data_IF_272815574983
#
_entry.id   IF_272815574983
#
_cell.length_a   1.000
_cell.length_b   1.000
_cell.length_c   1.000
_cell.angle_alpha   90.00
_cell.angle_beta   90.00
_cell.angle_gamma   90.00
#
_symmetry.space_group_name_H-M   'P 1'
#
loop_
_entity.id
_entity.type
_entity.pdbx_description
1 polymer ?
#
# COMPACT_ATOMS: atom_id res chain seq x y z
N UNK A 1 12.01 -60.81 -51.44
CA UNK A 1 12.19 -60.36 -49.82
C UNK A 1 11.09 -58.97 -49.82
N UNK A 2 10.21 -59.06 -48.61
CA UNK A 2 9.85 -59.89 -47.55
C UNK A 2 9.01 -58.85 -47.16
N UNK A 3 7.95 -59.96 -46.60
CA UNK A 3 6.30 -58.81 -46.35
C UNK A 3 6.32 -57.71 -45.67
N UNK A 4 5.16 -56.63 -46.08
CA UNK A 4 4.36 -55.84 -44.87
C UNK A 4 3.52 -56.53 -43.86
N UNK A 5 3.74 -55.88 -42.59
CA UNK A 5 2.60 -55.78 -41.76
C UNK A 5 2.75 -55.20 -40.23
N UNK A 6 2.31 -54.52 -39.57
CA UNK A 6 2.77 -54.26 -38.17
C UNK A 6 3.09 -52.20 -38.53
N UNK A 7 1.67 -51.78 -38.96
CA UNK A 7 1.17 -50.48 -38.71
C UNK A 7 -0.20 -50.04 -38.21
N UNK A 8 -0.44 -51.31 -37.79
CA UNK A 8 -2.15 -50.56 -37.74
C UNK A 8 -2.54 -52.22 -36.46
N UNK A 9 -1.87 -51.76 -35.27
CA UNK A 9 -2.34 -52.62 -34.24
C UNK A 9 -1.64 -51.26 -32.85
N UNK A 10 -2.05 -50.43 -32.63
CA UNK A 10 -1.74 -49.67 -31.06
C UNK A 10 -2.60 -48.26 -31.07
N UNK A 11 -3.55 -48.14 -30.32
CA UNK A 11 -3.90 -47.05 -29.97
C UNK A 11 -5.21 -46.64 -30.69
N UNK A 12 -5.91 -47.41 -31.25
CA UNK A 12 -7.50 -47.40 -30.81
C UNK A 12 -7.75 -47.93 -29.08
N UNK A 13 -8.11 -46.88 -28.64
CA UNK A 13 -8.88 -46.80 -27.12
C UNK A 13 -8.96 -45.83 -26.33
N UNK A 14 -9.45 -44.43 -27.05
CA UNK A 14 -9.54 -43.28 -26.63
C UNK A 14 -11.04 -42.79 -26.77
N UNK A 15 -12.52 -43.58 -26.80
CA UNK A 15 -13.32 -43.18 -27.04
C UNK A 15 -14.00 -41.73 -26.23
N UNK A 16 -13.33 -40.38 -26.40
CA UNK A 16 -14.61 -39.24 -26.10
C UNK A 16 -16.15 -39.52 -25.40
N UNK A 17 -16.19 -40.20 -24.33
CA UNK A 17 -17.46 -40.41 -23.69
C UNK A 17 -17.91 -39.54 -22.55
N UNK A 18 -17.60 -38.31 -22.84
CA UNK A 18 -17.97 -36.95 -21.79
C UNK A 18 -18.99 -36.56 -22.20
N UNK A 19 -20.03 -36.92 -22.63
CA UNK A 19 -21.19 -36.53 -23.38
C UNK A 19 -22.37 -36.58 -22.14
N UNK A 20 -22.11 -35.57 -21.21
CA UNK A 20 -23.02 -35.26 -20.09
C UNK A 20 -24.18 -35.48 -20.56
N UNK A 21 -24.98 -36.54 -19.48
CA UNK A 21 -26.37 -37.48 -20.33
C UNK A 21 -27.38 -36.15 -19.84
N UNK A 22 -28.64 -35.48 -20.45
CA UNK A 22 -29.87 -35.38 -20.54
C UNK A 22 -29.97 -35.24 -18.98
N UNK A 23 -29.57 -36.62 -18.66
CA UNK A 23 -29.86 -36.93 -16.66
C UNK A 23 -28.91 -36.41 -15.51
N UNK A 24 -27.90 -36.48 -16.09
CA UNK A 24 -26.86 -35.67 -15.43
C UNK A 24 -26.55 -34.23 -14.75
N UNK A 25 -27.40 -33.43 -16.10
CA UNK A 25 -27.85 -31.83 -16.16
C UNK A 25 -28.94 -32.30 -15.45
N UNK A 26 -30.23 -32.94 -15.76
CA UNK A 26 -31.56 -32.50 -14.58
C UNK A 26 -30.97 -33.08 -13.25
N UNK A 27 -30.05 -33.66 -12.36
CA UNK A 27 -29.48 -34.60 -11.80
C UNK A 27 -28.51 -33.41 -11.14
N UNK A 28 -28.03 -32.57 -11.23
CA UNK A 28 -26.91 -31.13 -11.04
C UNK A 28 -28.22 -29.88 -10.50
N UNK A 29 -29.27 -30.04 -11.77
CA UNK A 29 -30.62 -28.91 -11.71
C UNK A 29 -31.10 -29.20 -10.17
N UNK A 30 -31.52 -30.68 -10.11
CA UNK A 30 -32.38 -30.82 -8.82
C UNK A 30 -31.94 -30.74 -7.88
N UNK A 31 -30.15 -31.13 -7.52
CA UNK A 31 -29.50 -31.19 -6.05
C UNK A 31 -28.78 -29.80 -5.79
N UNK A 32 -28.86 -28.68 -6.79
CA UNK A 32 -29.08 -27.23 -6.36
C UNK A 32 -30.23 -26.53 -5.84
N UNK A 33 -31.59 -27.32 -6.51
CA UNK A 33 -32.70 -26.99 -6.34
C UNK A 33 -32.70 -27.50 -4.70
N UNK A 34 -32.33 -28.91 -4.77
CA UNK A 34 -32.84 -28.92 -3.17
C UNK A 34 -31.83 -28.67 -2.06
N UNK A 35 -30.69 -28.19 -2.31
CA UNK A 35 -29.43 -27.77 -1.59
C UNK A 35 -30.38 -26.16 -0.90
N UNK A 36 -30.70 -25.33 -2.35
CA UNK A 36 -31.54 -23.87 -1.79
C UNK A 36 -33.40 -24.26 -1.08
N UNK A 37 -33.60 -25.37 -1.41
CA UNK A 37 -34.88 -25.85 -0.28
C UNK A 37 -34.52 -25.93 0.96
N UNK A 38 -33.04 -27.03 1.48
CA UNK A 38 -32.79 -27.46 2.36
C UNK A 38 -32.35 -26.27 3.10
N UNK A 39 -32.09 -25.30 2.82
CA UNK A 39 -31.31 -23.60 3.28
C UNK A 39 -32.33 -23.10 3.64
N UNK A 40 -33.58 -23.14 2.75
CA UNK A 40 -34.63 -22.43 2.92
C UNK A 40 -35.36 -22.50 4.07
N UNK A 41 -35.84 -24.18 4.47
CA UNK A 41 -36.04 -24.71 5.43
C UNK A 41 -35.42 -24.31 6.76
N UNK A 42 -33.86 -24.32 6.64
CA UNK A 42 -33.04 -24.13 8.24
C UNK A 42 -33.44 -22.55 8.42
N UNK A 43 -34.01 -21.39 7.32
CA UNK A 43 -34.10 -20.54 7.97
C UNK A 43 -35.37 -20.34 8.31
N UNK A 44 -36.17 -21.05 8.06
CA UNK A 44 -37.71 -21.29 8.27
C UNK A 44 -37.50 -21.83 9.86
N UNK A 45 -36.69 -22.44 10.57
CA UNK A 45 -36.42 -23.05 11.48
C UNK A 45 -35.78 -21.99 12.28
N UNK A 46 -34.95 -21.04 12.09
CA UNK A 46 -34.04 -20.60 12.77
C UNK A 46 -35.00 -19.04 12.90
N UNK A 47 -36.27 -18.60 12.04
CA UNK A 47 -37.06 -18.12 11.77
C UNK A 47 -37.88 -17.99 13.09
N UNK A 48 -38.24 -19.29 13.30
CA UNK A 48 -38.96 -19.78 14.59
C UNK A 48 -38.74 -19.76 15.60
N UNK A 49 -37.20 -20.02 15.92
CA UNK A 49 -36.51 -19.84 17.03
C UNK A 49 -36.04 -18.87 17.36
N UNK A 50 -35.81 -17.89 16.59
CA UNK A 50 -35.20 -16.40 16.95
C UNK A 50 -36.68 -15.57 17.47
N UNK A 51 -37.59 -15.88 17.18
CA UNK A 51 -39.14 -15.26 17.80
C UNK A 51 -39.42 -15.70 19.34
N UNK A 52 -39.10 -17.12 19.22
CA UNK A 52 -38.81 -17.65 20.63
C UNK A 52 -38.00 -16.81 21.66
N UNK A 53 -36.87 -16.88 21.26
CA UNK A 53 -35.76 -16.01 21.87
C UNK A 53 -36.24 -14.60 22.25
N UNK A 54 -36.82 -13.99 21.17
CA UNK A 54 -36.90 -12.48 21.67
C UNK A 54 -38.00 -12.53 22.35
N UNK A 55 -39.01 -13.28 23.06
CA UNK A 55 -40.43 -13.03 23.50
C UNK A 55 -39.68 -13.34 25.26
N UNK A 56 -39.04 -14.81 25.48
CA UNK A 56 -38.07 -14.64 26.18
C UNK A 56 -36.96 -13.49 27.10
N UNK A 57 -36.25 -12.82 26.14
CA UNK A 57 -35.49 -11.68 26.50
C UNK A 57 -36.64 -10.69 26.96
N UNK A 58 -37.39 -10.22 26.35
CA UNK A 58 -38.44 -9.20 27.01
C UNK A 58 -39.10 -9.86 28.58
N UNK A 59 -39.23 -11.06 28.53
CA UNK A 59 -39.83 -11.42 29.98
C UNK A 59 -38.35 -11.26 30.98
N UNK A 60 -37.40 -11.31 30.39
CA UNK A 60 -36.55 -10.79 31.23
C UNK A 60 -35.98 -9.46 31.63
N UNK A 61 -36.21 -8.31 30.83
CA UNK A 61 -36.09 -7.08 30.63
C UNK A 61 -37.20 -6.52 32.18
N UNK A 62 -38.43 -6.83 31.83
CA UNK A 62 -39.28 -6.50 33.06
C UNK A 62 -38.81 -7.07 34.40
N UNK A 63 -38.32 -7.68 34.45
CA UNK A 63 -37.81 -8.28 36.20
C UNK A 63 -36.14 -7.42 36.67
N UNK A 64 -35.82 -6.73 35.47
CA UNK A 64 -34.87 -5.91 36.28
C UNK A 64 -35.01 -4.30 36.62
N UNK A 65 -36.61 -3.73 36.26
CA UNK A 65 -37.12 -2.65 36.70
C UNK A 65 -36.81 -2.40 38.09
N UNK A 66 -36.75 -3.40 39.00
CA UNK A 66 -36.48 -3.41 40.66
C UNK A 66 -35.38 -3.48 41.25
N UNK A 67 -34.18 -3.15 41.38
CA UNK A 67 -33.99 -3.02 42.80
C UNK A 67 -32.72 -1.92 43.00
N UNK A 68 -32.74 -1.23 44.15
CA UNK A 68 -31.40 -0.69 44.73
C UNK A 68 -30.89 0.27 44.76
N UNK A 69 -30.82 1.69 45.52
CA UNK A 69 -30.60 2.53 45.88
C UNK A 69 -29.89 2.73 47.08
N UNK A 70 -28.87 3.75 47.50
CA UNK A 70 -27.67 4.27 48.52
C UNK A 70 -26.83 3.17 48.63
N UNK A 71 -25.40 3.81 49.34
CA UNK A 71 -24.64 5.11 49.60
C UNK A 71 -23.09 4.83 49.15
N UNK A 72 -22.40 5.74 49.33
CA UNK A 72 -22.31 6.73 49.81
C UNK A 72 -20.80 7.84 49.25
N UNK A 73 -20.51 8.65 49.90
CA UNK A 73 -19.19 9.08 50.60
C UNK A 73 -17.88 8.97 50.92
N UNK A 74 -16.59 9.56 50.76
CA UNK A 74 -15.30 10.33 50.58
C UNK A 74 -14.48 9.39 50.26
N UNK A 75 -13.05 10.03 50.33
CA UNK A 75 -12.66 11.60 49.50
C UNK A 75 -11.89 11.47 48.03
N UNK A 76 -12.04 12.69 47.70
CA UNK A 76 -10.60 12.85 46.36
C UNK A 76 -9.43 12.89 46.95
N UNK A 77 -7.64 12.30 46.40
CA UNK A 77 -6.61 13.10 46.59
C UNK A 77 -6.52 13.44 45.31
N UNK A 78 -5.45 15.01 45.18
CA UNK A 78 -5.15 16.05 44.23
C UNK A 78 -4.19 15.29 44.53
N UNK A 79 -3.00 15.77 43.20
CA UNK A 79 -1.77 14.81 43.08
C UNK A 79 -1.12 15.34 41.81
N UNK A 80 -1.33 15.94 41.07
CA UNK A 80 0.09 15.75 39.27
C UNK A 80 1.29 16.08 40.29
N UNK A 81 2.18 15.02 39.68
CA UNK A 81 3.67 15.47 39.45
C UNK A 81 3.78 16.79 38.07
N UNK A 82 4.52 17.80 38.46
CA UNK A 82 4.52 18.85 37.37
C UNK A 82 5.87 18.49 37.01
N UNK A 83 6.16 18.06 35.59
CA UNK A 83 7.43 17.59 35.34
C UNK A 83 8.35 18.57 34.62
N UNK A 84 8.86 19.76 35.51
CA UNK A 84 9.67 20.55 35.34
C UNK A 84 11.17 20.83 36.02
N UNK A 85 11.28 19.80 36.75
CA UNK A 85 11.99 20.00 38.10
C UNK A 85 13.40 18.99 37.60
N UNK A 86 13.32 18.07 36.87
CA UNK A 86 14.25 17.19 36.44
C UNK A 86 15.63 17.14 35.97
N UNK A 87 15.89 18.46 35.05
CA UNK A 87 16.72 19.11 33.75
C UNK A 87 17.91 19.48 34.73
N UNK A 88 18.07 19.27 35.70
CA UNK A 88 19.59 20.19 36.42
C UNK A 88 20.14 18.90 37.56
N UNK A 89 20.49 17.86 37.15
CA UNK A 89 21.43 16.90 37.00
C UNK A 89 22.18 15.71 36.64
N UNK A 90 22.45 15.97 35.02
CA UNK A 90 23.16 14.95 34.30
C UNK A 90 24.71 14.95 34.90
N UNK A 91 25.36 13.60 35.47
CA UNK A 91 26.43 13.90 35.46
C UNK A 91 27.67 14.28 34.08
N UNK A 92 29.10 14.68 34.07
CA UNK A 92 29.68 15.13 33.26
C UNK A 92 29.96 13.96 32.60
N UNK A 93 29.71 13.38 30.63
CA UNK A 93 30.41 12.46 30.21
C UNK A 93 31.25 12.30 30.55
N UNK A 94 31.94 10.82 30.87
CA UNK A 94 32.77 9.85 31.57
C UNK A 94 34.19 9.65 30.12
N UNK A 95 33.42 9.57 28.43
CA UNK A 95 34.17 9.44 27.70
C UNK A 95 34.61 10.21 27.07
N UNK A 96 35.52 10.39 25.83
CA UNK A 96 36.60 11.29 25.23
C UNK A 96 35.52 11.66 24.07
N UNK A 97 34.86 10.45 23.29
CA UNK A 97 33.67 10.67 22.14
C UNK A 97 32.59 11.45 22.95
N UNK A 98 32.32 10.92 23.95
CA UNK A 98 30.74 11.99 24.43
C UNK A 98 31.22 13.32 24.58
N UNK A 99 32.40 13.37 25.20
CA UNK A 99 33.02 15.10 25.70
C UNK A 99 32.82 15.64 24.11
N UNK A 100 33.27 15.26 22.80
CA UNK A 100 33.45 16.28 22.15
C UNK A 100 31.93 16.19 21.24
N UNK A 101 31.45 15.57 21.18
CA UNK A 101 29.85 15.49 20.85
C UNK A 101 28.98 16.58 21.50
N UNK A 102 29.46 16.68 23.03
CA UNK A 102 28.39 17.48 23.91
C UNK A 102 29.20 18.96 23.51
N UNK A 103 30.51 19.02 23.59
CA UNK A 103 30.96 20.36 23.03
C UNK A 103 30.07 21.21 21.43
N UNK A 104 30.34 19.87 20.82
CA UNK A 104 29.35 19.84 19.69
C UNK A 104 27.97 21.02 19.42
N UNK A 105 27.13 19.91 20.27
CA UNK A 105 26.21 20.27 20.56
C UNK A 105 25.81 21.69 20.90
N UNK A 106 26.73 21.95 22.29
CA UNK A 106 26.57 23.26 22.85
C UNK A 106 26.85 24.24 21.87
N UNK A 107 27.70 24.25 20.74
CA UNK A 107 27.85 25.15 19.99
C UNK A 107 27.12 25.65 18.62
N UNK A 108 25.95 24.36 18.62
CA UNK A 108 24.88 24.17 17.71
C UNK A 108 23.79 25.07 18.33
N UNK A 109 23.10 25.15 18.93
CA UNK A 109 22.01 25.50 19.57
C UNK A 109 21.87 27.36 19.32
N UNK A 110 23.31 27.87 19.61
CA UNK A 110 23.20 29.89 18.99
C UNK A 110 23.91 29.87 17.36
N UNK A 111 24.02 28.90 16.77
CA UNK A 111 24.96 28.66 15.42
C UNK A 111 23.75 29.06 14.21
N UNK A 112 24.14 30.47 13.00
CA UNK A 112 23.50 30.33 12.13
C UNK A 112 22.64 29.19 11.77
N UNK A 113 21.17 29.21 11.03
CA UNK A 113 20.60 27.74 10.47
C UNK A 113 21.11 27.42 9.28
N UNK A 114 22.80 28.14 8.54
CA UNK A 114 23.74 27.25 7.75
C UNK A 114 25.10 26.94 7.99
N UNK A 115 24.92 26.96 9.59
CA UNK A 115 26.12 27.04 10.02
C UNK A 115 25.38 25.55 10.64
N UNK A 116 24.41 25.43 11.57
CA UNK A 116 23.95 24.38 11.50
C UNK A 116 23.39 23.39 10.80
N UNK A 117 23.31 23.88 9.88
CA UNK A 117 23.15 22.45 8.82
C UNK A 117 24.42 22.15 7.92
N UNK A 118 25.20 23.22 7.90
CA UNK A 118 26.61 22.51 7.28
C UNK A 118 27.50 21.65 8.82
N UNK A 119 27.05 21.47 10.09
CA UNK A 119 27.63 21.17 10.71
C UNK A 119 26.85 19.70 11.10
N UNK A 120 25.27 19.90 11.09
CA UNK A 120 24.69 18.55 10.59
C UNK A 120 25.42 17.20 9.63
N UNK A 121 25.77 17.86 8.81
CA UNK A 121 26.23 17.14 7.28
C UNK A 121 27.34 16.64 7.77
N UNK A 122 27.78 16.75 8.80
CA UNK A 122 29.09 15.95 9.22
C UNK A 122 28.73 15.06 10.68
N UNK A 123 27.46 14.79 10.88
CA UNK A 123 27.04 13.68 11.36
C UNK A 123 26.90 12.09 10.80
N UNK A 124 27.07 11.40 11.75
CA UNK A 124 26.92 9.87 11.37
C UNK A 124 25.14 9.68 12.07
N UNK A 125 24.71 9.62 10.79
CA UNK A 125 22.92 9.07 10.90
C UNK A 125 23.13 7.44 11.39
N UNK A 126 23.64 6.62 11.16
CA UNK A 126 23.95 5.28 11.65
C UNK A 126 24.12 5.35 12.82
N UNK A 127 24.35 6.09 14.04
CA UNK A 127 24.43 6.26 15.36
C UNK A 127 23.18 7.00 15.84
N UNK A 128 22.78 5.91 16.21
CA UNK A 128 21.25 6.05 17.43
C UNK A 128 21.18 7.70 18.11
N UNK A 129 22.36 8.05 19.04
CA UNK A 129 22.69 9.14 19.46
C UNK A 129 23.17 10.61 18.67
N UNK A 130 23.89 10.28 17.34
CA UNK A 130 23.40 11.28 16.36
C UNK A 130 21.96 11.85 15.97
N UNK A 131 20.92 10.51 15.70
CA UNK A 131 19.59 10.82 15.74
C UNK A 131 18.92 12.24 16.81
N UNK A 132 19.24 11.42 18.24
CA UNK A 132 18.49 11.78 19.37
C UNK A 132 19.10 13.81 19.78
N UNK A 133 20.06 13.60 19.40
CA UNK A 133 21.06 14.82 19.53
C UNK A 133 20.36 16.22 18.50
N UNK A 134 20.33 15.38 17.29
CA UNK A 134 19.41 16.30 16.20
C UNK A 134 18.21 16.61 16.11
N UNK A 135 17.43 15.71 16.54
CA UNK A 135 16.38 16.01 17.13
C UNK A 135 15.97 17.13 18.13
N UNK A 136 16.80 16.71 19.57
CA UNK A 136 16.39 17.67 20.34
C UNK A 136 17.48 19.01 20.48
N UNK A 137 18.59 19.01 18.90
CA UNK A 137 18.65 20.57 18.66
C UNK A 137 17.65 21.21 17.80
N UNK A 138 16.67 20.38 16.88
CA UNK A 138 15.89 20.59 16.46
C UNK A 138 14.75 21.30 17.01
N UNK A 139 14.30 19.99 18.12
CA UNK A 139 13.40 20.46 19.23
C UNK A 139 13.57 22.08 19.75
N UNK A 140 14.75 22.68 19.96
CA UNK A 140 14.80 23.90 20.38
C UNK A 140 14.95 25.27 19.68
N UNK A 141 14.73 25.08 18.38
CA UNK A 141 14.69 26.20 17.18
C UNK A 141 13.22 26.84 17.50
N UNK A 142 13.42 28.09 17.73
CA UNK A 142 12.37 29.16 17.92
C UNK A 142 11.71 29.25 16.37
N UNK A 143 10.55 29.77 16.54
CA UNK A 143 9.72 30.00 15.47
C UNK A 143 10.00 31.06 13.83
N UNK A 144 10.81 31.89 14.19
CA UNK A 144 11.63 32.85 13.56
C UNK A 144 12.84 32.62 12.63
N UNK A 145 12.65 31.60 13.03
CA UNK A 145 14.20 30.75 12.45
C UNK A 145 14.01 30.55 10.79
N UNK A 146 15.15 31.35 9.85
CA UNK A 146 14.96 31.03 8.47
C UNK A 146 15.50 29.88 7.58
N UNK A 147 15.37 28.72 9.23
CA UNK A 147 15.85 27.27 8.51
C UNK A 147 14.96 26.42 7.09
N UNK A 148 13.88 26.98 6.83
CA UNK A 148 13.14 26.34 5.79
C UNK A 148 13.33 27.04 4.81
N UNK A 149 14.07 28.07 4.37
CA UNK A 149 14.95 27.97 3.42
C UNK A 149 16.06 28.04 3.28
N UNK A 150 17.03 28.06 4.30
CA UNK A 150 18.46 27.17 4.15
C UNK A 150 18.39 26.21 4.04
N UNK A 151 17.38 25.16 4.71
CA UNK A 151 17.33 23.80 3.83
C UNK A 151 17.07 23.54 2.48
N UNK A 152 16.20 24.66 1.85
CA UNK A 152 16.01 24.30 0.47
C UNK A 152 17.39 24.61 0.04
N UNK A 153 18.00 25.42 -0.09
CA UNK A 153 19.07 25.84 -0.58
C UNK A 153 20.21 24.66 -0.43
N UNK A 154 20.42 23.69 0.68
CA UNK A 154 21.14 22.91 0.89
C UNK A 154 20.79 21.80 0.47
N UNK A 155 19.56 21.69 0.13
CA UNK A 155 18.89 20.60 -0.88
C UNK A 155 19.56 20.26 -2.05
N UNK A 156 19.05 21.89 -2.44
CA UNK A 156 19.15 21.92 -3.95
C UNK A 156 20.30 21.78 -4.57
N UNK A 157 21.47 22.70 -4.06
CA UNK A 157 22.97 22.52 -3.80
C UNK A 157 23.53 21.13 -3.75
N UNK A 158 23.16 20.11 -2.88
CA UNK A 158 23.08 18.66 -2.91
C UNK A 158 22.60 17.79 -3.99
N UNK A 159 21.64 18.02 -4.47
CA UNK A 159 20.95 16.95 -5.61
C UNK A 159 21.55 18.05 -7.03
N UNK A 160 22.24 19.05 -7.06
CA UNK A 160 22.99 19.42 -8.05
C UNK A 160 24.65 18.94 -8.01
N UNK A 161 25.12 18.81 -6.65
CA UNK A 161 26.35 18.06 -6.86
C UNK A 161 26.07 16.04 -6.75
N UNK A 162 25.08 15.51 -6.48
CA UNK A 162 24.65 14.45 -6.65
C UNK A 162 24.11 13.54 -8.21
N UNK A 163 23.69 14.84 -9.25
CA UNK A 163 23.53 14.42 -10.27
C UNK A 163 24.95 15.26 -11.33
N UNK A 164 25.49 15.89 -10.95
CA UNK A 164 26.98 16.24 -11.83
C UNK A 164 28.24 16.25 -10.81
N UNK A 165 28.86 14.86 -10.37
CA UNK A 165 29.79 14.72 -9.34
C UNK A 165 31.45 15.45 -10.24
N UNK A 166 31.16 15.96 -11.49
CA UNK A 166 32.43 16.53 -12.73
C UNK A 166 32.77 17.77 -12.36
N UNK A 167 31.60 19.07 -11.56
CA UNK A 167 31.82 20.24 -11.71
C UNK A 167 32.38 20.89 -10.18
N UNK A 168 33.58 20.08 -9.68
CA UNK A 168 34.22 20.83 -8.99
C UNK A 168 35.09 21.84 -9.95
N UNK A 169 35.49 23.22 -8.98
CA UNK A 169 35.84 24.51 -9.73
C UNK A 169 37.21 24.23 -10.10
N UNK A 170 38.29 24.26 -11.23
CA UNK A 170 39.65 23.41 -11.18
C UNK A 170 40.44 24.40 -10.07
N UNK A 171 40.19 24.11 -8.81
CA UNK A 171 41.66 24.65 -7.92
C UNK A 171 43.02 24.75 -8.53
N UNK A 172 43.74 25.94 -8.65
CA UNK A 172 44.62 25.77 -9.47
C UNK A 172 45.95 25.09 -8.53
N UNK A 173 46.20 23.92 -8.60
CA UNK A 173 47.67 23.23 -8.45
C UNK A 173 48.57 23.66 -9.26
N UNK A 174 49.73 23.23 -9.11
CA UNK A 174 50.93 23.44 -10.13
C UNK A 174 51.29 22.49 -10.72
N UNK A 175 51.26 22.67 -12.18
CA UNK A 175 51.36 21.55 -12.97
C UNK A 175 52.45 20.70 -12.66
N UNK A 176 52.49 19.37 -12.78
CA UNK A 176 53.71 18.50 -12.91
C UNK A 176 53.32 17.88 -13.57
N UNK A 177 54.47 17.23 -14.40
CA UNK A 177 54.70 16.30 -15.26
C UNK A 177 54.23 14.67 -15.23
N UNK A 178 54.25 13.97 -15.57
CA UNK A 178 54.01 12.27 -15.21
C UNK A 178 53.35 11.21 -15.71
N UNK A 179 52.67 11.17 -16.86
CA UNK A 179 52.34 10.20 -18.02
C UNK A 179 51.87 8.99 -16.87
N UNK A 180 50.90 8.32 -16.49
CA UNK A 180 50.48 7.06 -17.08
C UNK A 180 48.79 7.49 -16.82
N UNK A 181 47.96 6.93 -18.01
CA UNK A 181 46.33 7.05 -18.04
C UNK A 181 45.91 5.74 -17.38
N UNK A 182 45.56 5.59 -16.17
CA UNK A 182 44.51 4.51 -15.14
C UNK A 182 43.44 5.35 -15.70
N UNK A 183 42.36 4.28 -16.53
CA UNK A 183 40.48 4.86 -16.26
C UNK A 183 40.16 4.62 -14.86
N UNK A 184 40.99 3.37 -14.21
CA UNK A 184 40.07 2.58 -13.31
C UNK A 184 40.56 3.32 -11.82
N UNK A 185 41.07 4.44 -12.09
CA UNK A 185 40.79 5.70 -10.60
C UNK A 185 39.83 7.00 -11.05
N UNK A 186 39.10 6.92 -12.22
CA UNK A 186 37.87 8.13 -11.76
C UNK A 186 37.27 7.81 -11.70
N UNK A 187 36.09 6.31 -11.88
CA UNK A 187 35.43 5.69 -11.61
C UNK A 187 34.68 5.54 -10.04
N UNK A 188 36.49 5.29 -9.60
CA UNK A 188 36.30 5.09 -8.40
C UNK A 188 36.28 6.07 -7.04
N UNK A 189 36.77 7.00 -7.79
CA UNK A 189 36.65 8.42 -6.91
C UNK A 189 35.16 9.31 -7.08
N UNK A 190 34.59 8.91 -8.18
CA UNK A 190 33.08 9.54 -8.83
C UNK A 190 31.92 8.74 -7.54
N UNK A 191 32.49 7.74 -7.81
CA UNK A 191 31.61 6.84 -6.78
C UNK A 191 31.68 7.16 -5.12
N UNK A 192 33.00 7.46 -4.98
CA UNK A 192 32.66 7.99 -3.86
C UNK A 192 32.05 9.04 -3.00
N UNK A 193 32.48 10.17 -4.40
CA UNK A 193 32.09 11.54 -4.27
C UNK A 193 30.63 11.46 -4.09
N UNK A 194 29.86 10.86 -5.27
CA UNK A 194 28.37 10.41 -5.17
C UNK A 194 28.04 9.58 -3.68
N UNK A 195 28.71 8.69 -3.23
CA UNK A 195 28.47 8.50 -1.90
C UNK A 195 28.22 9.58 -1.09
N UNK A 196 28.82 10.08 -0.62
CA UNK A 196 29.44 11.41 0.51
C UNK A 196 27.90 12.19 -0.23
N UNK A 197 27.47 12.73 -1.56
CA UNK A 197 26.47 13.42 -1.63
C UNK A 197 24.82 12.89 -1.30
N UNK A 198 24.80 11.27 -1.51
CA UNK A 198 23.68 10.36 -0.94
C UNK A 198 23.51 11.06 0.79
N UNK A 199 25.02 10.54 1.52
CA UNK A 199 24.62 10.31 2.77
C UNK A 199 24.61 11.87 2.74
N UNK A 200 24.90 13.20 2.70
CA UNK A 200 24.24 14.65 2.76
C UNK A 200 22.90 14.59 2.48
N UNK A 201 22.29 14.27 1.71
CA UNK A 201 20.53 14.15 1.05
C UNK A 201 19.86 13.37 1.90
N UNK A 202 20.82 11.93 2.81
CA UNK A 202 19.96 11.33 3.48
C UNK A 202 19.78 12.03 4.90
N UNK A 203 20.70 12.84 5.11
CA UNK A 203 20.07 13.69 6.43
C UNK A 203 19.54 14.78 6.01
N UNK A 204 19.69 15.57 5.27
CA UNK A 204 18.85 16.67 4.78
C UNK A 204 17.30 16.39 5.02
N UNK A 205 17.12 15.14 3.81
CA UNK A 205 15.59 14.43 4.52
C UNK A 205 15.63 14.41 5.46
N UNK A 206 16.48 13.75 6.54
CA UNK A 206 15.67 13.52 7.74
C UNK A 206 15.77 14.60 9.07
N UNK A 207 16.21 16.08 8.49
CA UNK A 207 16.17 16.78 8.83
C UNK A 207 14.68 17.68 9.05
N UNK A 208 14.85 17.55 7.61
CA UNK A 208 13.31 17.90 6.88
C UNK A 208 12.23 17.31 7.53
N UNK A 209 12.04 16.07 7.17
CA UNK A 209 11.29 15.63 8.58
C UNK A 209 11.49 15.55 10.03
N UNK A 210 11.92 15.85 10.72
CA UNK A 210 12.29 16.47 11.59
C UNK A 210 11.34 17.83 11.93
N UNK A 211 11.61 18.84 11.00
CA UNK A 211 11.03 20.28 10.96
C UNK A 211 9.51 20.02 10.57
N UNK A 212 8.76 19.17 9.77
CA UNK A 212 7.15 18.99 9.52
C UNK A 212 6.98 18.48 11.06
N UNK A 213 7.92 17.24 11.45
CA UNK A 213 7.08 16.21 12.49
C UNK A 213 7.45 17.12 14.02
N UNK A 214 7.72 17.94 13.87
CA UNK A 214 7.87 19.18 15.39
C UNK A 214 6.67 18.85 15.78
N UNK A 215 6.82 18.81 17.14
CA UNK A 215 5.77 18.95 17.87
C UNK A 215 4.95 19.66 18.17
N UNK A 216 5.43 20.75 18.43
CA UNK A 216 5.01 22.25 18.67
C UNK A 216 4.72 22.96 17.39
N UNK A 217 4.98 22.61 16.25
CA UNK A 217 4.57 22.74 14.90
C UNK A 217 5.04 24.27 14.43
N UNK A 218 6.21 24.67 14.52
CA UNK A 218 7.40 25.33 14.90
C UNK A 218 7.15 25.95 13.24
N UNK A 219 7.17 25.58 12.66
CA UNK A 219 7.91 25.56 10.69
C UNK A 219 6.48 25.36 9.91
N UNK A 220 6.03 26.03 9.00
CA UNK A 220 5.24 26.44 8.12
C UNK A 220 5.32 25.56 7.60
N UNK A 221 4.27 24.25 7.04
CA UNK A 221 4.38 23.17 5.99
C UNK A 221 4.43 23.91 4.74
N UNK A 222 4.08 25.07 4.22
CA UNK A 222 4.13 25.83 3.37
C UNK A 222 5.58 26.26 3.04
N UNK A 223 5.96 26.54 3.83
CA UNK A 223 7.73 27.00 3.70
C UNK A 223 8.29 25.97 3.92
N UNK A 224 8.28 24.67 3.83
CA UNK A 224 9.06 23.21 3.96
C UNK A 224 8.56 22.88 2.98
N UNK A 225 7.31 22.85 2.00
CA UNK A 225 6.89 22.30 0.70
C UNK A 225 8.25 22.22 -0.27
N UNK A 226 8.89 23.34 -0.58
CA UNK A 226 9.37 23.58 -1.56
C UNK A 226 10.95 22.23 -1.62
N UNK A 227 11.48 22.54 -0.41
CA UNK A 227 12.46 21.46 -0.06
C UNK A 227 12.05 20.22 -0.44
N UNK A 228 11.08 19.92 0.13
CA UNK A 228 10.02 18.41 0.16
C UNK A 228 10.03 18.01 -0.92
N UNK A 229 8.93 18.72 -1.79
CA UNK A 229 8.96 18.49 -3.30
C UNK A 229 10.33 18.39 -4.31
N UNK A 230 11.26 18.83 -3.98
CA UNK A 230 12.73 18.77 -4.61
C UNK A 230 13.15 17.69 -4.58
N UNK A 231 13.10 17.08 -2.98
CA UNK A 231 13.29 16.01 -2.61
C UNK A 231 12.78 14.55 -3.37
N UNK A 232 11.47 14.89 -3.51
CA UNK A 232 10.68 14.30 -4.18
C UNK A 232 10.44 13.83 -5.94
N UNK A 233 10.51 15.36 -6.62
CA UNK A 233 11.16 15.30 -7.99
C UNK A 233 11.77 14.86 -8.40
N UNK A 234 13.00 14.62 -7.82
CA UNK A 234 14.20 14.26 -8.04
C UNK A 234 14.42 11.98 -7.40
N UNK A 235 13.18 11.95 -7.03
CA UNK A 235 13.31 9.99 -6.53
C UNK A 235 13.87 9.36 -7.27
N UNK A 236 13.75 9.15 -8.96
CA UNK A 236 14.19 8.41 -9.68
C UNK A 236 15.91 8.19 -9.98
N UNK A 237 16.49 9.76 -9.79
CA UNK A 237 17.82 10.24 -9.26
C UNK A 237 18.68 9.14 -8.23
N UNK A 238 17.63 8.98 -7.20
CA UNK A 238 18.04 7.88 -5.85
C UNK A 238 17.91 6.89 -5.88
N UNK A 239 17.78 6.21 -7.38
CA UNK A 239 17.13 4.80 -7.27
C UNK A 239 18.33 3.55 -6.46
N UNK A 240 19.79 4.08 -6.41
CA UNK A 240 20.50 2.81 -6.45
C UNK A 240 20.67 2.88 -4.56
N UNK A 241 19.68 4.42 -3.69
CA UNK A 241 19.86 4.03 -2.74
C UNK A 241 18.72 4.28 -2.03
N UNK A 242 18.29 2.78 -1.72
CA UNK A 242 17.17 2.49 -1.26
C UNK A 242 16.51 2.87 0.82
N UNK A 243 17.99 3.48 0.70
CA UNK A 243 17.50 3.84 2.80
C UNK A 243 17.42 5.65 2.31
N UNK A 244 17.81 6.44 0.86
CA UNK A 244 17.54 7.93 0.86
C UNK A 244 16.00 7.55 0.57
N UNK A 245 15.44 7.26 -0.50
CA UNK A 245 14.02 6.84 -1.10
C UNK A 245 13.19 6.43 0.07
N UNK A 246 13.33 5.68 0.73
CA UNK A 246 12.66 5.38 2.31
C UNK A 246 12.20 6.80 2.84
N UNK A 247 13.51 7.32 3.26
CA UNK A 247 13.43 8.64 4.29
C UNK A 247 12.50 9.56 3.16
N UNK A 248 12.76 10.33 2.11
CA UNK A 248 12.03 10.79 1.14
C UNK A 248 10.27 10.50 1.34
N UNK A 249 10.48 8.90 1.22
CA UNK A 249 8.65 8.48 0.94
C UNK A 249 8.37 8.61 2.64
N UNK A 250 9.02 8.65 3.11
CA UNK A 250 8.36 9.18 4.84
C UNK A 250 7.97 10.36 4.97
N UNK A 251 8.69 10.99 4.39
CA UNK A 251 8.41 12.80 4.26
C UNK A 251 7.09 12.78 3.12
N UNK A 252 6.85 12.37 3.08
CA UNK A 252 5.70 12.60 1.75
C UNK A 252 4.16 11.53 2.16
N UNK A 253 4.85 10.43 3.37
CA UNK A 253 3.86 10.14 3.61
C UNK A 253 3.37 10.57 5.09
N UNK A 254 4.37 11.55 5.58
CA UNK A 254 3.90 12.67 6.65
C UNK A 254 2.86 13.59 6.20
N UNK A 255 3.42 14.51 4.92
CA UNK A 255 2.30 15.15 4.74
C UNK A 255 0.95 14.87 4.42
N UNK A 256 0.84 13.48 4.03
CA UNK A 256 -0.03 12.92 3.75
C UNK A 256 -1.32 12.73 4.66
N UNK A 257 -0.53 11.95 5.77
CA UNK A 257 -1.11 11.66 7.12
C UNK A 257 -1.42 12.70 7.84
N UNK A 258 -0.65 13.61 7.80
CA UNK A 258 -1.29 14.85 8.87
C UNK A 258 -2.29 16.12 8.29
N UNK A 259 -2.40 15.75 7.07
CA UNK A 259 -3.33 16.38 5.88
C UNK A 259 -2.62 17.75 5.68
N UNK A 260 -1.75 17.75 5.55
CA UNK A 260 -1.03 19.25 5.59
C UNK A 260 -1.42 19.49 3.58
N UNK A 261 -0.92 21.30 3.92
CA UNK A 261 -1.18 21.77 2.57
C UNK A 261 -0.22 21.39 1.57
N UNK A 262 -0.55 21.77 0.13
CA UNK A 262 0.37 21.10 -1.02
C UNK A 262 0.87 19.27 -0.90
N UNK A 263 0.24 18.38 -0.03
CA UNK A 263 0.78 16.87 0.19
C UNK A 263 0.41 16.61 -1.13
N UNK A 264 -0.84 17.17 -2.77
CA UNK A 264 -1.18 16.68 -3.63
C UNK A 264 0.62 16.48 -4.50
N UNK A 265 1.16 17.74 -4.15
CA UNK A 265 2.56 17.91 -5.22
C UNK A 265 3.54 16.91 -4.62
N UNK A 266 3.45 15.56 -3.91
CA UNK A 266 3.90 14.89 -3.75
C UNK A 266 3.73 13.56 -3.72
N UNK A 267 3.11 13.01 -4.77
CA UNK A 267 2.35 11.77 -4.63
C UNK A 267 2.64 11.39 -6.41
N UNK A 268 3.25 11.76 -7.04
CA UNK A 268 3.24 11.52 -8.57
C UNK A 268 4.54 10.35 -8.40
N UNK A 269 5.38 10.80 -7.82
CA UNK A 269 6.52 9.97 -7.93
C UNK A 269 6.77 9.29 -6.39
N UNK A 270 6.42 9.89 -5.56
CA UNK A 270 5.88 8.54 -4.14
C UNK A 270 5.15 7.29 -4.14
N UNK A 271 4.13 7.65 -4.78
CA UNK A 271 3.20 6.41 -4.94
C UNK A 271 3.74 5.40 -6.22
N UNK A 272 3.97 5.04 -7.07
CA UNK A 272 4.76 4.41 -7.88
C UNK A 272 6.03 3.60 -7.44
N UNK A 273 6.60 4.67 -6.34
CA UNK A 273 7.70 4.08 -5.51
C UNK A 273 7.51 3.29 -4.12
N UNK A 274 6.31 3.22 -3.92
CA UNK A 274 5.76 2.31 -2.39
C UNK A 274 5.39 1.14 -3.41
N UNK A 275 4.27 1.60 -3.99
CA UNK A 275 3.99 0.19 -5.16
C UNK A 275 4.89 -0.67 -5.15
N UNK A 276 5.96 -0.08 -6.08
CA UNK A 276 7.02 -0.59 -6.59
C UNK A 276 8.01 -1.30 -5.72
N UNK A 277 8.21 -1.04 -4.64
CA UNK A 277 8.61 -1.64 -3.52
C UNK A 277 8.11 -2.26 -2.63
N UNK A 278 6.40 -2.19 -2.45
CA UNK A 278 6.02 -3.33 -1.88
C UNK A 278 5.87 -5.00 -2.78
N UNK A 279 5.97 -4.64 -3.54
CA UNK A 279 5.85 -5.71 -5.09
C UNK A 279 6.91 -6.38 -4.91
N UNK A 280 8.31 -5.50 -5.19
CA UNK A 280 9.90 -6.18 -4.64
C UNK A 280 10.25 -6.74 -3.64
N UNK A 281 9.58 -5.72 -2.47
CA UNK A 281 9.99 -6.62 -0.79
C UNK A 281 8.95 -7.69 -0.20
N UNK A 282 8.18 -7.16 -0.98
CA UNK A 282 7.06 -8.23 -0.36
C UNK A 282 6.17 -8.08 1.07
N UNK A 283 6.85 -7.25 2.12
CA UNK A 283 6.59 -7.34 3.32
C UNK A 283 5.21 -6.67 3.33
N UNK A 284 4.40 -7.20 4.28
CA UNK A 284 3.35 -6.82 4.70
C UNK A 284 3.01 -5.47 5.09
N UNK A 285 4.50 -4.66 5.81
CA UNK A 285 4.13 -2.82 6.25
C UNK A 285 4.30 -2.40 4.86
N UNK A 286 4.95 -2.72 3.74
CA UNK A 286 5.01 -1.71 2.56
C UNK A 286 3.98 -1.71 2.05
N UNK A 287 3.04 -2.87 2.07
CA UNK A 287 1.35 -2.85 1.26
C UNK A 287 0.75 -2.15 2.28
N UNK A 288 1.18 -2.58 3.91
CA UNK A 288 -0.12 -1.47 4.71
C UNK A 288 0.03 0.39 4.43
N UNK A 289 1.16 0.93 3.73
CA UNK A 289 1.44 2.18 3.36
C UNK A 289 0.58 2.45 2.30
N UNK A 290 0.94 1.41 0.94
CA UNK A 290 0.19 1.69 -0.06
C UNK A 290 -1.53 1.37 0.46
N UNK A 291 -2.01 1.12 1.21
CA UNK A 291 -3.49 1.12 1.19
C UNK A 291 -3.88 1.96 2.30
N UNK A 292 -2.82 2.43 3.11
CA UNK A 292 -2.75 4.16 4.00
C UNK A 292 -2.90 5.01 3.49
N UNK A 293 -2.53 5.01 1.79
CA UNK A 293 -2.48 6.12 1.06
C UNK A 293 -3.53 6.51 -0.12
N UNK A 294 -4.21 5.62 0.08
CA UNK A 294 -5.33 4.79 -1.12
C UNK A 294 -5.93 6.25 -1.86
N UNK A 295 -6.27 7.12 -0.94
CA UNK A 295 -7.20 7.97 -0.99
C UNK A 295 -6.33 9.01 -2.57
N UNK A 296 -4.93 9.51 -2.09
CA UNK A 296 -4.19 9.62 -2.78
C UNK A 296 -4.13 9.08 -4.56
N UNK A 297 -4.74 8.20 -4.61
CA UNK A 297 -4.82 7.50 -6.52
C UNK A 297 -5.48 8.17 -6.80
N UNK A 298 -7.07 8.97 -6.01
CA UNK A 298 -7.94 9.88 -6.80
C UNK A 298 -7.48 10.76 -7.61
N UNK A 299 -6.44 11.32 -7.11
CA UNK A 299 -6.11 12.73 -7.73
C UNK A 299 -5.03 12.25 -9.05
N UNK A 300 -4.84 11.15 -9.27
CA UNK A 300 -4.25 11.04 -10.86
C UNK A 300 -5.24 10.94 -12.23
N UNK A 301 -5.29 11.43 -12.88
CA UNK A 301 -5.84 11.18 -14.08
C UNK A 301 -5.43 10.08 -14.75
N UNK A 302 -6.36 9.28 -14.85
CA UNK A 302 -6.05 8.01 -15.47
C UNK A 302 -5.84 7.61 -17.03
N UNK A 303 -6.42 8.78 -17.89
CA UNK A 303 -6.25 8.71 -18.97
C UNK A 303 -5.20 9.25 -19.53
N UNK A 304 -4.60 9.97 -18.51
CA UNK A 304 -2.83 9.91 -19.07
C UNK A 304 -2.05 8.92 -19.24
N UNK A 305 -1.46 9.51 -20.39
CA UNK A 305 0.39 8.34 -20.83
C UNK A 305 1.27 8.72 -19.66
N UNK A 306 1.48 9.43 -19.36
CA UNK A 306 2.51 10.09 -18.25
C UNK A 306 2.80 9.38 -16.90
N UNK A 307 1.30 8.65 -16.75
CA UNK A 307 1.42 7.31 -15.19
C UNK A 307 0.98 5.90 -15.55
N UNK A 308 1.74 5.69 -17.14
CA UNK A 308 1.23 3.91 -17.47
C UNK A 308 2.38 3.36 -16.99
N UNK A 309 3.52 3.86 -16.53
CA UNK A 309 4.08 2.77 -14.99
C UNK A 309 3.52 2.73 -13.92
N UNK A 310 3.21 3.78 -13.33
CA UNK A 310 2.24 3.79 -12.31
C UNK A 310 0.41 2.72 -12.47
N UNK A 311 0.22 2.13 -13.77
CA UNK A 311 -0.69 1.90 -14.28
C UNK A 311 -0.46 0.50 -14.11
N UNK A 312 0.73 0.03 -14.66
CA UNK A 312 1.38 -0.69 -14.94
C UNK A 312 1.53 -2.11 -13.49
N UNK A 313 2.40 -0.70 -12.76
CA UNK A 313 2.29 -1.25 -11.45
C UNK A 313 1.65 -1.71 -10.55
N UNK A 314 0.03 -1.16 -11.13
CA UNK A 314 -0.79 -1.52 -10.32
C UNK A 314 -1.84 -2.55 -10.73
N UNK A 315 -1.69 -2.90 -12.31
CA UNK A 315 -2.34 -4.19 -12.97
C UNK A 315 -1.29 -5.48 -12.02
N UNK A 316 0.23 -5.16 -11.77
CA UNK A 316 0.82 -6.02 -11.25
C UNK A 316 0.65 -6.69 -9.45
N UNK A 317 -0.08 -5.90 -9.05
CA UNK A 317 -0.78 -6.01 -7.79
C UNK A 317 -1.64 -7.30 -7.61
N UNK A 318 -2.39 -7.13 -8.27
CA UNK A 318 -3.52 -8.19 -8.64
C UNK A 318 -3.32 -9.24 -8.45
N UNK A 319 -2.20 -9.60 -9.27
CA UNK A 319 -1.85 -11.57 -8.93
C UNK A 319 -0.78 -11.45 -7.67
N UNK A 320 -0.20 -10.67 -7.25
CA UNK A 320 0.63 -9.73 -6.24
C UNK A 320 0.40 -11.14 -4.98
N UNK A 321 1.06 -12.00 -4.76
CA UNK A 321 0.55 -12.78 -3.76
C UNK A 321 0.95 -12.30 -1.71
N UNK A 322 1.68 -11.40 -2.32
CA UNK A 322 1.23 -10.41 -0.84
C UNK A 322 0.41 -9.69 -0.83
N UNK A 323 -0.02 -9.43 -1.35
CA UNK A 323 -1.76 -8.35 -1.92
C UNK A 323 -2.90 -9.22 -1.62
N UNK A 324 -2.98 -10.21 -2.28
CA UNK A 324 -3.93 -11.66 -1.78
C UNK A 324 -4.04 -11.87 -0.83
N UNK A 325 -2.99 -12.20 0.08
CA UNK A 325 -2.76 -12.96 1.33
C UNK A 325 -3.25 -11.87 2.58
N UNK A 326 -3.26 -10.60 2.28
CA UNK A 326 -3.03 -9.41 3.04
C UNK A 326 -4.34 -9.07 3.41
N UNK A 327 -4.90 -8.74 4.42
CA UNK A 327 -5.85 -7.70 4.16
C UNK A 327 -6.20 -6.65 3.77
N UNK A 328 -5.30 -5.79 4.36
CA UNK A 328 -4.86 -4.46 3.55
C UNK A 328 -4.64 -4.59 1.54
N UNK A 329 -3.85 -5.58 1.91
CA UNK A 329 -3.96 -5.61 0.38
C UNK A 329 -5.04 -5.80 -0.60
N UNK A 330 -6.17 -7.00 -0.08
CA UNK A 330 -7.02 -7.05 -0.79
C UNK A 330 -8.24 -6.00 -0.55
N UNK A 331 -8.34 -5.12 0.25
CA UNK A 331 -9.43 -3.68 0.58
C UNK A 331 -8.28 -2.64 -0.83
N UNK A 332 -7.03 -2.84 -0.67
CA UNK A 332 -6.48 -2.29 -1.93
C UNK A 332 -7.09 -2.48 -2.65
N UNK A 333 -6.64 -4.04 -3.62
CA UNK A 333 -7.65 -3.98 -4.15
C UNK A 333 -9.01 -4.00 -4.56
N UNK A 334 -9.55 -4.49 -4.14
CA UNK A 334 -11.00 -4.24 -4.28
C UNK A 334 -11.22 -2.46 -4.03
N UNK A 335 -10.29 -1.43 -3.81
CA UNK A 335 -10.72 0.05 -4.61
C UNK A 335 -10.40 0.40 -5.60
N UNK A 336 -9.05 -0.35 -5.96
CA UNK A 336 -8.35 -0.05 -7.35
C UNK A 336 -9.37 -0.12 -8.07
N UNK A 337 -10.39 -0.78 -8.62
CA UNK A 337 -11.80 -1.08 -9.52
C UNK A 337 -12.43 0.40 -9.29
N UNK A 338 -12.48 1.11 -8.39
CA UNK A 338 -13.27 2.54 -8.51
C UNK A 338 -12.21 3.70 -9.48
N UNK A 339 -10.96 3.43 -10.17
CA UNK A 339 -10.12 4.23 -10.28
C UNK A 339 -10.67 5.05 -11.71
N UNK A 340 -10.66 4.27 -12.54
CA UNK A 340 -10.81 4.39 -13.95
C UNK A 340 -11.33 3.23 -14.74
N UNK A 341 -12.31 3.32 -15.43
CA UNK A 341 -12.62 2.15 -16.56
C UNK A 341 -12.03 1.10 -17.03
N UNK A 342 -10.94 1.78 -17.27
CA UNK A 342 -9.57 0.82 -17.93
C UNK A 342 -8.84 0.34 -17.27
N UNK A 343 -8.58 0.74 -16.06
CA UNK A 343 -7.60 0.26 -15.10
C UNK A 343 -8.68 -1.03 -14.21
N UNK A 344 -10.14 -1.01 -14.31
CA UNK A 344 -10.90 -2.01 -14.04
C UNK A 344 -10.82 -2.98 -14.54
N UNK A 345 -11.00 -3.01 -15.99
CA UNK A 345 -11.02 -3.95 -16.82
C UNK A 345 -10.34 -4.67 -17.29
N UNK A 346 -8.70 -3.91 -17.27
CA UNK A 346 -7.26 -4.60 -17.18
C UNK A 346 -7.20 -5.31 -16.03
N UNK A 347 -7.76 -5.13 -14.44
CA UNK A 347 -7.63 -5.97 -13.42
C UNK A 347 -8.41 -6.83 -13.46
N UNK A 348 -9.70 -7.05 -14.10
CA UNK A 348 -11.04 -7.42 -14.11
C UNK A 348 -10.32 -8.84 -15.13
N UNK A 349 -9.51 -8.60 -16.21
CA UNK A 349 -8.99 -9.47 -17.73
C UNK A 349 -7.62 -10.38 -16.77
N UNK A 350 -6.92 -9.26 -15.87
CA UNK A 350 -6.17 -10.08 -15.13
C UNK A 350 -6.53 -11.13 -14.43
N UNK A 351 -7.22 -10.88 -13.54
CA UNK A 351 -8.11 -11.34 -12.78
C UNK A 351 -8.55 -13.43 -13.39
N UNK A 352 -9.65 -12.38 -14.49
CA UNK A 352 -9.70 -13.79 -15.20
C UNK A 352 -9.12 -14.82 -15.65
N UNK A 353 -7.93 -14.85 -15.87
CA UNK A 353 -6.68 -15.35 -16.56
C UNK A 353 -6.45 -16.11 -15.34
N UNK A 354 -6.64 -15.92 -14.04
CA UNK A 354 -5.79 -16.68 -13.01
C UNK A 354 -6.77 -17.66 -12.13
N UNK A 355 -8.32 -17.59 -12.70
CA UNK A 355 -9.08 -18.28 -12.03
C UNK A 355 -8.88 -19.87 -13.04
N UNK A 356 -9.16 -20.05 -13.82
CA UNK A 356 -8.84 -21.37 -14.48
C UNK A 356 -8.13 -22.17 -13.75
N UNK A 357 -6.61 -21.71 -13.28
CA UNK A 357 -5.40 -22.27 -12.44
C UNK A 357 -5.38 -21.83 -11.33
N UNK A 358 -6.28 -21.36 -10.72
CA UNK A 358 -6.47 -20.54 -8.93
C UNK A 358 -6.38 -21.82 -8.12
N UNK A 359 -5.22 -21.62 -7.16
CA UNK A 359 -5.27 -22.51 -5.95
C UNK A 359 -6.39 -21.83 -5.20
N UNK A 360 -7.16 -22.81 -4.58
CA UNK A 360 -8.29 -22.83 -4.11
C UNK A 360 -8.18 -21.18 -2.56
N UNK A 361 -7.50 -20.83 -2.36
CA UNK A 361 -7.30 -19.77 -1.62
C UNK A 361 -6.68 -18.04 -2.21
N UNK A 362 -6.18 -18.57 -3.41
CA UNK A 362 -6.24 -17.62 -4.54
C UNK A 362 -7.89 -17.00 -5.27
N UNK A 363 -8.46 -17.99 -5.16
CA UNK A 363 -9.65 -17.42 -5.62
C UNK A 363 -10.34 -17.27 -4.57
N UNK A 364 -10.54 -17.54 -3.13
CA UNK A 364 -10.78 -17.52 -1.81
C UNK A 364 -10.89 -15.63 -1.90
N UNK A 365 -9.67 -15.21 -2.36
CA UNK A 365 -8.88 -14.13 -2.39
C UNK A 365 -9.89 -13.24 -3.11
N UNK A 366 -9.88 -13.75 -4.62
CA UNK A 366 -10.35 -12.84 -5.35
C UNK A 366 -12.09 -13.02 -5.50
N UNK A 367 -12.74 -13.64 -4.74
CA UNK A 367 -13.88 -13.49 -4.30
C UNK A 367 -14.25 -12.70 -3.51
N UNK A 368 -13.47 -12.19 -2.14
CA UNK A 368 -13.58 -11.08 -1.30
C UNK A 368 -13.24 -10.02 -1.96
N UNK A 369 -12.17 -9.61 -3.02
CA UNK A 369 -11.90 -8.79 -3.72
C UNK A 369 -12.66 -8.13 -4.67
N UNK A 370 -13.56 -8.80 -5.29
CA UNK A 370 -14.24 -8.88 -6.05
C UNK A 370 -16.05 -8.06 -5.60
N UNK A 371 -16.24 -8.44 -4.26
CA UNK A 371 -17.30 -7.83 -3.50
C UNK A 371 -17.14 -6.98 -2.70
N UNK A 372 -15.78 -6.66 -2.88
CA UNK A 372 -15.15 -5.31 -1.96
C UNK A 372 -15.29 -4.39 -3.33
N UNK A 373 -14.99 -4.67 -4.78
CA UNK A 373 -15.18 -3.58 -5.75
C UNK A 373 -16.67 -3.33 -6.04
N UNK A 374 -17.39 -4.27 -6.35
CA UNK A 374 -18.67 -4.16 -6.58
C UNK A 374 -19.63 -3.41 -5.56
N UNK A 375 -19.43 -3.92 -4.07
CA UNK A 375 -19.71 -2.44 -3.10
C UNK A 375 -19.15 -1.26 -3.11
N UNK A 376 -18.26 -0.92 -3.90
CA UNK A 376 -17.55 0.76 -4.00
C UNK A 376 -17.52 1.51 -4.98
N UNK A 377 -18.30 0.50 -6.21
CA UNK A 377 -18.59 1.09 -7.69
C UNK A 377 -20.03 1.21 -8.07
N UNK A 378 -20.26 2.22 -8.50
CA UNK A 378 -21.65 2.25 -9.22
C UNK A 378 -21.76 2.96 -10.42
N UNK A 379 -22.87 3.16 -10.88
CA UNK A 379 -23.13 3.58 -12.23
C UNK A 379 -22.67 2.68 -13.32
N UNK A 380 -22.08 3.19 -14.25
CA UNK A 380 -21.38 2.29 -15.23
C UNK A 380 -20.49 1.67 -14.99
N UNK A 381 -19.50 1.83 -14.18
CA UNK A 381 -18.91 0.76 -13.68
C UNK A 381 -19.62 -0.42 -12.75
N UNK A 382 -20.33 -0.24 -12.50
CA UNK A 382 -20.85 -1.34 -11.71
C UNK A 382 -21.78 -1.98 -12.76
N UNK A 383 -22.54 -1.77 -14.02
CA UNK A 383 -22.73 -2.81 -15.01
C UNK A 383 -21.42 -3.09 -15.81
N UNK A 384 -20.86 -2.51 -16.23
CA UNK A 384 -19.94 -3.06 -16.72
C UNK A 384 -19.01 -4.47 -15.81
N UNK A 385 -19.17 -4.15 -14.87
CA UNK A 385 -18.69 -5.53 -13.51
C UNK A 385 -19.67 -6.79 -13.52
N UNK A 386 -20.80 -6.16 -13.31
CA UNK A 386 -22.05 -7.42 -13.49
C UNK A 386 -22.07 -7.56 -14.74
N UNK A 387 -22.33 -7.05 -15.70
CA UNK A 387 -22.98 -7.85 -16.96
C UNK A 387 -21.71 -8.02 -17.78
N UNK A 388 -20.78 -7.29 -18.00
CA UNK A 388 -19.48 -7.36 -18.43
C UNK A 388 -18.55 -8.39 -18.54
N UNK A 389 -18.23 -8.10 -16.62
CA UNK A 389 -17.25 -9.39 -15.88
C UNK A 389 -18.01 -10.78 -15.18
N UNK A 390 -19.01 -10.47 -14.26
CA UNK A 390 -19.46 -11.52 -13.52
C UNK A 390 -20.21 -12.34 -14.31
N UNK A 391 -21.52 -12.23 -15.68
CA UNK A 391 -21.99 -12.60 -16.53
C UNK A 391 -21.15 -13.55 -17.15
N UNK A 392 -20.11 -13.23 -18.45
CA UNK A 392 -19.10 -13.58 -19.04
C UNK A 392 -17.97 -14.88 -17.73
N UNK A 393 -18.01 -14.67 -16.58
CA UNK A 393 -16.92 -15.49 -16.05
C UNK A 393 -18.46 -17.12 -15.81
N UNK A 394 -19.31 -16.85 -15.13
CA UNK A 394 -20.66 -17.51 -15.23
C UNK A 394 -21.11 -18.23 -16.78
N UNK A 395 -21.21 -17.57 -17.61
CA UNK A 395 -21.39 -18.07 -19.28
C UNK A 395 -20.20 -18.72 -19.61
N UNK A 396 -18.46 -18.22 -19.78
CA UNK A 396 -17.94 -19.04 -19.70
C UNK A 396 -17.33 -20.00 -19.06
N UNK A 397 -17.85 -20.56 -17.76
CA UNK A 397 -17.87 -21.56 -16.97
C UNK A 397 -18.88 -22.67 -17.74
N UNK A 398 -20.17 -22.39 -18.29
CA UNK A 398 -21.13 -23.21 -18.74
C UNK A 398 -20.76 -23.87 -20.32
N UNK A 399 -20.15 -23.05 -21.38
CA UNK A 399 -20.07 -23.18 -22.56
C UNK A 399 -18.69 -23.63 -22.43
N UNK A 400 -17.42 -23.73 -21.93
CA UNK A 400 -16.17 -24.57 -21.85
C UNK A 400 -16.16 -26.15 -20.97
N UNK A 401 -17.52 -26.74 -20.61
CA UNK A 401 -17.99 -27.48 -20.76
C UNK A 401 -16.58 -28.05 -19.34
N UNK A 402 -16.31 -27.10 -18.40
CA UNK A 402 -14.78 -27.52 -17.78
C UNK A 402 -15.58 -27.73 -16.57
N UNK A 403 -15.62 -29.27 -15.35
CA UNK A 403 -16.19 -29.28 -13.88
C UNK A 403 -14.72 -28.80 -12.89
N UNK A 404 -13.94 -28.13 -13.80
CA UNK A 404 -12.84 -27.56 -12.69
C UNK A 404 -12.74 -26.26 -13.19
N UNK A 405 -13.61 -25.78 -14.16
CA UNK A 405 -13.38 -24.02 -14.54
C UNK A 405 -14.47 -23.80 -13.69
N UNK A 406 -15.45 -24.43 -13.65
CA UNK A 406 -16.84 -24.57 -12.70
C UNK A 406 -16.76 -24.33 -11.12
N UNK A 407 -15.96 -25.27 -11.16
CA UNK A 407 -15.66 -25.65 -9.42
C UNK A 407 -14.55 -23.85 -8.93
N UNK A 408 -13.65 -23.52 -10.02
CA UNK A 408 -13.15 -22.19 -9.32
C UNK A 408 -13.85 -21.00 -9.14
N UNK A 409 -14.73 -20.74 -10.67
CA UNK A 409 -16.03 -19.45 -10.68
C UNK A 409 -16.98 -19.95 -9.55
N UNK A 410 -17.43 -21.04 -9.59
CA UNK A 410 -18.51 -21.41 -8.12
C UNK A 410 -17.53 -20.83 -6.84
N UNK A 411 -16.46 -20.99 -6.94
CA UNK A 411 -15.50 -20.35 -5.37
C UNK A 411 -15.46 -18.94 -5.35
N UNK A 412 -14.67 -18.30 -6.72
CA UNK A 412 -14.98 -16.98 -6.40
C UNK A 412 -16.11 -16.87 -6.29
N UNK A 413 -17.24 -16.95 -6.64
CA UNK A 413 -18.90 -16.51 -6.91
C UNK A 413 -19.68 -16.77 -4.80
N UNK A 414 -18.57 -17.58 -4.46
CA UNK A 414 -18.82 -18.19 -2.99
C UNK A 414 -18.16 -16.33 -2.27
N UNK A 415 -17.58 -15.73 -2.81
CA UNK A 415 -17.48 -14.61 -1.69
C UNK A 415 -18.76 -13.71 -1.36
N UNK A 416 -19.60 -13.35 -2.62
CA UNK A 416 -20.85 -12.56 -3.05
C UNK A 416 -21.50 -13.61 -1.90
N UNK A 417 -21.95 -14.35 -1.93
CA UNK A 417 -22.92 -15.77 -1.38
C UNK A 417 -22.55 -15.83 0.06
N UNK A 418 -21.62 -15.78 0.22
CA UNK A 418 -20.99 -15.31 1.89
C UNK A 418 -21.44 -14.27 2.44
N UNK A 419 -21.61 -13.28 1.70
CA UNK A 419 -22.50 -11.83 1.61
C UNK A 419 -23.53 -11.77 1.76
N UNK A 420 -24.54 -12.88 1.08
CA UNK A 420 -26.21 -12.28 0.49
C UNK A 420 -27.08 -11.70 1.61
N UNK A 421 -26.30 -11.51 2.76
CA UNK A 421 -27.42 -10.31 3.35
C UNK A 421 -26.92 -8.97 3.07
N UNK A 422 -26.32 -8.59 2.42
CA UNK A 422 -25.64 -7.10 1.90
C UNK A 422 -26.73 -6.72 1.07
N UNK A 423 -26.97 -6.19 1.20
CA UNK A 423 -28.14 -5.25 0.23
C UNK A 423 -27.92 -4.90 -1.20
N UNK A 424 -28.77 -5.50 -2.31
CA UNK A 424 -28.72 -5.42 -3.31
C UNK A 424 -27.81 -7.21 -3.87
N UNK A 425 -27.31 -7.62 -2.69
CA UNK A 425 -26.57 -9.31 -3.27
C UNK A 425 -27.32 -9.85 -3.75
N UNK A 426 -28.47 -10.21 -3.13
CA UNK A 426 -29.20 -11.07 -3.38
C UNK A 426 -29.91 -11.01 -5.04
N UNK A 427 -30.13 -9.69 -5.31
CA UNK A 427 -30.73 -9.15 -6.73
C UNK A 427 -29.91 -9.35 -7.49
N UNK A 428 -28.48 -9.20 -7.52
CA UNK A 428 -27.00 -9.56 -8.29
C UNK A 428 -27.00 -10.88 -8.51
N UNK A 429 -26.95 -11.90 -7.68
CA UNK A 429 -27.10 -13.27 -7.98
C UNK A 429 -28.23 -13.87 -8.22
N UNK A 430 -29.48 -13.44 -7.92
CA UNK A 430 -30.29 -13.42 -8.98
C UNK A 430 -30.65 -13.31 -10.30
N UNK A 431 -30.22 -12.14 -11.10
CA UNK A 431 -29.98 -11.85 -12.21
C UNK A 431 -28.94 -12.67 -13.29
N UNK A 432 -28.16 -12.65 -12.77
CA UNK A 432 -26.82 -13.44 -12.68
C UNK A 432 -26.90 -15.55 -12.69
N UNK A 433 -27.84 -15.90 -12.03
CA UNK A 433 -28.07 -17.22 -12.10
C UNK A 433 -29.48 -17.21 -13.12
N UNK A 434 -30.00 -15.99 -14.01
CA UNK A 434 -31.01 -16.10 -15.17
C UNK A 434 -30.62 -16.12 -16.01
N UNK A 435 -31.17 -17.55 -16.85
CA UNK A 435 -30.58 -17.94 -17.65
C UNK A 435 -30.46 -17.09 -19.03
N UNK A 436 -29.61 -16.99 -19.59
CA UNK A 436 -28.96 -15.62 -20.84
C UNK A 436 -29.86 -16.00 -22.13
N UNK A 437 -30.96 -16.57 -22.36
CA UNK A 437 -31.31 -16.95 -23.45
C UNK A 437 -32.43 -15.59 -24.01
N UNK A 438 -32.46 -14.85 -23.05
CA UNK A 438 -33.22 -13.46 -23.37
C UNK A 438 -32.00 -12.46 -24.60
N UNK A 439 -30.47 -13.07 -24.44
CA UNK A 439 -29.39 -12.60 -25.37
C UNK A 439 -29.41 -13.52 -26.83
N UNK A 440 -29.86 -14.62 -26.57
CA UNK A 440 -30.16 -15.36 -28.16
C UNK A 440 -31.42 -14.76 -29.07
N UNK A 441 -31.35 -13.10 -29.13
CA UNK A 441 -32.16 -12.67 -30.49
C UNK A 441 -31.33 -11.62 -30.67
N UNK A 442 -29.87 -11.94 -31.53
CA UNK A 442 -30.06 -11.14 -33.00
C UNK A 442 -28.90 -11.91 -33.88
#
# INVERSE_FOLDING_TARGET
MANPLNAQEALEDIREDDDITQVEFRTFQRETQQALQAIQATLARLTIGNNQQREDERRREDYRGRDNFTHGHQPIPHGQPDYEDELKALPPPSSAIEKRQYHHSSSLQNSSPQEFLSSATKLDLKAKSSKCTLKSLIHSIPSSSPLSSSLHTFISDSILSFRNPTHSPPSKKPRRSGRKSNKDGEDDFDLHKQQISAEKLHLLAHVAFLCVSHPKKVFSPLDLLPSVQLLHDNLVFFESDSSLLLEISNLCELYWKENLQGREMLISQSLPFLVSRSLTLKKKVDVHRVYALREAFTLFDFEDESIEDLKMLLIRTVIAPIYLKTEDGRKFLGFIFGLSMQLMKEALAMIKSQIAFGRKSVLEAYGVILFRAWKGIDGVLKEEFEDGFLQSLIEGSIYANSRVLAASVRRVLGGFVSQRITDGVENLLFRLAEPSWNQLHF
#
